data_IF_287360317869
#
_entry.id   IF_287360317869
#
_cell.length_a   1.000
_cell.length_b   1.000
_cell.length_c   1.000
_cell.angle_alpha   90.00
_cell.angle_beta   90.00
_cell.angle_gamma   90.00
#
_symmetry.space_group_name_H-M   'P 1'
#
loop_
_entity.id
_entity.type
_entity.pdbx_description
1 polymer ?
#
# COMPACT_ATOMS: atom_id res chain seq x y z
N UNK A 1 -14.63 -28.12 -9.54
CA UNK A 1 -14.55 -27.20 -10.00
C UNK A 1 -14.99 -26.51 -8.83
N UNK A 2 -14.38 -24.94 -8.98
CA UNK A 2 -14.79 -24.30 -7.46
C UNK A 2 -15.76 -23.07 -8.01
N UNK A 3 -16.55 -23.20 -8.62
CA UNK A 3 -17.88 -22.35 -9.13
C UNK A 3 -18.84 -22.59 -8.38
N UNK A 4 -18.92 -23.14 -7.54
CA UNK A 4 -20.25 -23.43 -6.07
C UNK A 4 -20.17 -22.47 -4.87
N UNK A 5 -19.17 -21.88 -4.82
CA UNK A 5 -18.91 -21.06 -3.53
C UNK A 5 -19.68 -19.49 -3.47
N UNK A 6 -21.17 -19.63 -3.16
CA UNK A 6 -21.66 -17.90 -3.30
C UNK A 6 -21.58 -17.48 -2.53
N UNK A 7 -20.47 -17.05 -1.46
CA UNK A 7 -20.48 -16.66 -0.35
C UNK A 7 -19.20 -15.34 -0.36
N UNK A 8 -19.30 -14.49 -1.41
CA UNK A 8 -18.26 -13.44 -1.93
C UNK A 8 -19.76 -12.47 -1.42
N UNK A 9 -19.34 -11.20 -0.63
CA UNK A 9 -20.18 -10.29 -0.61
C UNK A 9 -19.90 -9.34 -1.83
N UNK A 10 -18.87 -9.14 -2.31
CA UNK A 10 -18.72 -8.22 -3.71
C UNK A 10 -19.78 -8.64 -4.88
N UNK A 11 -20.14 -7.73 -5.18
CA UNK A 11 -21.14 -7.49 -5.97
C UNK A 11 -20.25 -7.80 -7.89
N UNK A 12 -19.65 -7.40 -8.25
CA UNK A 12 -18.90 -7.62 -9.11
C UNK A 12 -18.65 -9.19 -9.33
N UNK A 13 -17.57 -9.81 -8.32
CA UNK A 13 -17.57 -11.21 -8.17
C UNK A 13 -19.03 -12.23 -8.35
N UNK A 14 -20.29 -11.67 -7.88
CA UNK A 14 -20.85 -12.18 -7.77
C UNK A 14 -22.16 -12.25 -9.70
N UNK A 15 -21.96 -11.03 -10.35
CA UNK A 15 -21.76 -10.47 -11.33
C UNK A 15 -21.27 -11.51 -12.55
N UNK A 16 -20.24 -11.56 -12.23
CA UNK A 16 -19.23 -12.53 -12.96
C UNK A 16 -19.45 -14.18 -13.01
N UNK A 17 -19.62 -14.28 -11.44
CA UNK A 17 -20.24 -15.87 -10.96
C UNK A 17 -21.61 -16.09 -11.83
N UNK A 18 -22.29 -15.50 -11.47
CA UNK A 18 -23.76 -15.85 -12.77
C UNK A 18 -23.36 -15.58 -14.58
N UNK A 19 -22.57 -15.05 -14.52
CA UNK A 19 -21.93 -15.13 -16.40
C UNK A 19 -21.96 -16.21 -16.66
N UNK A 20 -20.44 -16.66 -15.94
CA UNK A 20 -20.24 -17.67 -15.84
C UNK A 20 -21.01 -18.95 -15.56
N UNK A 21 -21.95 -19.48 -14.70
CA UNK A 21 -22.49 -20.23 -14.45
C UNK A 21 -23.54 -20.91 -15.76
N UNK A 22 -24.36 -18.96 -16.19
CA UNK A 22 -25.10 -19.51 -17.62
C UNK A 22 -24.75 -19.71 -18.64
N UNK A 23 -23.26 -20.14 -18.25
CA UNK A 23 -22.42 -20.08 -19.87
C UNK A 23 -21.44 -21.37 -19.74
N UNK A 24 -21.81 -22.72 -19.88
CA UNK A 24 -20.99 -23.57 -19.89
C UNK A 24 -19.92 -23.96 -20.41
N UNK A 25 -19.53 -23.25 -21.93
CA UNK A 25 -19.03 -23.14 -22.77
C UNK A 25 -18.29 -22.64 -22.52
N UNK A 26 -17.86 -21.43 -21.73
CA UNK A 26 -16.55 -20.72 -21.30
C UNK A 26 -15.75 -21.10 -20.41
N UNK A 27 -14.56 -21.72 -20.62
CA UNK A 27 -13.54 -21.95 -19.54
C UNK A 27 -12.75 -20.74 -19.02
N UNK A 28 -12.51 -21.23 -17.90
CA UNK A 28 -11.37 -19.86 -17.80
C UNK A 28 -9.95 -20.73 -16.75
N UNK A 29 -8.80 -20.49 -17.18
CA UNK A 29 -7.74 -20.70 -16.85
C UNK A 29 -6.78 -19.51 -16.60
N UNK A 30 -6.18 -19.85 -15.31
CA UNK A 30 -5.01 -19.08 -15.00
C UNK A 30 -3.66 -19.42 -15.95
N UNK A 31 -3.27 -18.17 -16.36
CA UNK A 31 -1.77 -18.03 -16.98
C UNK A 31 -1.04 -17.06 -16.23
N UNK A 32 0.60 -17.93 -16.61
CA UNK A 32 1.37 -16.79 -15.34
C UNK A 32 1.98 -15.47 -16.27
N UNK A 33 1.75 -14.00 -15.59
CA UNK A 33 2.29 -12.97 -16.08
C UNK A 33 3.83 -13.13 -16.69
N UNK A 34 4.18 -12.27 -17.31
CA UNK A 34 5.88 -12.39 -18.16
C UNK A 34 5.99 -13.46 -18.47
N UNK A 35 5.57 -14.58 -18.99
CA UNK A 35 5.68 -15.98 -19.40
C UNK A 35 5.67 -16.00 -20.97
N UNK A 36 5.89 -14.30 -21.99
CA UNK A 36 5.93 -14.72 -23.20
C UNK A 36 4.46 -15.13 -23.52
N UNK A 37 3.77 -15.39 -23.18
CA UNK A 37 2.43 -15.56 -23.84
C UNK A 37 1.89 -14.41 -24.81
N UNK A 38 1.89 -14.40 -25.82
CA UNK A 38 1.50 -13.30 -26.26
C UNK A 38 0.16 -12.68 -26.62
N UNK A 39 -1.04 -13.35 -26.24
CA UNK A 39 -2.21 -12.96 -25.91
C UNK A 39 -2.42 -12.13 -24.66
N UNK A 40 -1.69 -12.72 -23.74
CA UNK A 40 -1.66 -12.17 -21.78
C UNK A 40 -0.97 -10.78 -21.79
N UNK A 41 0.18 -11.03 -22.57
CA UNK A 41 1.17 -9.76 -22.90
C UNK A 41 0.58 -8.41 -23.24
N UNK A 42 -0.02 -9.15 -24.63
CA UNK A 42 -0.90 -8.02 -25.32
C UNK A 42 -2.12 -7.54 -24.45
N UNK A 43 -3.03 -8.35 -23.73
CA UNK A 43 -4.31 -7.73 -22.84
C UNK A 43 -3.26 -6.79 -21.41
N UNK A 44 -2.19 -7.41 -21.02
CA UNK A 44 -1.65 -6.66 -20.26
C UNK A 44 -1.24 -5.41 -20.47
N UNK A 45 -0.55 -4.92 -21.76
CA UNK A 45 -0.16 -4.07 -22.57
C UNK A 45 -1.14 -2.60 -22.85
N UNK A 46 -2.48 -3.35 -23.83
CA UNK A 46 -4.00 -2.54 -23.81
C UNK A 46 -4.64 -2.30 -21.97
N UNK A 47 -4.61 -3.07 -20.98
CA UNK A 47 -4.87 -2.58 -19.77
C UNK A 47 -3.80 -1.74 -19.10
N UNK A 48 -2.53 -1.44 -19.32
CA UNK A 48 -1.80 0.08 -19.08
C UNK A 48 -1.78 0.94 -19.82
N UNK A 49 -2.06 0.85 -21.17
CA UNK A 49 -2.17 1.80 -22.17
C UNK A 49 -3.43 2.52 -21.88
N UNK A 50 -4.49 2.04 -21.18
CA UNK A 50 -6.14 2.44 -21.04
C UNK A 50 -5.74 3.39 -19.50
N UNK A 51 -4.75 2.51 -18.90
CA UNK A 51 -4.66 3.40 -17.20
C UNK A 51 -3.64 4.97 -17.81
N UNK A 52 -2.79 5.40 -18.83
CA UNK A 52 -1.80 6.14 -18.87
C UNK A 52 -2.63 7.18 -19.86
N UNK A 53 -3.63 6.67 -21.24
CA UNK A 53 -4.14 7.50 -22.15
C UNK A 53 -5.64 7.30 -22.00
N UNK A 54 -6.62 6.49 -21.34
CA UNK A 54 -7.56 6.27 -21.15
C UNK A 54 -8.52 7.35 -20.22
N UNK A 55 -9.47 8.03 -20.22
CA UNK A 55 -10.36 8.36 -19.97
C UNK A 55 -10.74 8.59 -18.30
N UNK A 56 -10.15 9.69 -17.46
CA UNK A 56 -10.20 9.51 -15.86
C UNK A 56 -11.92 8.76 -15.58
N UNK A 57 -11.70 7.40 -14.88
CA UNK A 57 -13.10 7.17 -14.12
C UNK A 57 -13.57 7.86 -13.43
N UNK A 58 -14.37 8.74 -13.09
CA UNK A 58 -14.33 10.29 -12.44
C UNK A 58 -15.35 9.21 -11.19
N UNK A 59 -15.50 8.20 -10.95
CA UNK A 59 -16.27 7.95 -10.19
C UNK A 59 -14.95 6.54 -9.09
N UNK A 60 -14.06 7.13 -9.50
CA UNK A 60 -13.56 5.96 -8.48
C UNK A 60 -12.80 6.63 -7.19
N UNK A 61 -13.73 6.60 -6.32
CA UNK A 61 -13.04 7.11 -4.88
C UNK A 61 -11.67 5.91 -4.51
N UNK A 62 -10.74 6.92 -4.44
CA UNK A 62 -9.57 6.71 -4.07
C UNK A 62 -9.65 5.41 -2.84
N UNK A 63 -8.46 3.85 -3.00
CA UNK A 63 -9.01 3.20 -1.60
C UNK A 63 -8.37 3.88 -0.45
N UNK A 64 -8.81 3.25 0.70
CA UNK A 64 -8.76 3.97 2.07
C UNK A 64 -6.97 3.29 2.18
N UNK A 65 -6.70 2.82 1.42
CA UNK A 65 -5.24 2.22 1.44
C UNK A 65 -4.43 2.95 1.45
N UNK A 66 -4.58 3.79 0.02
CA UNK A 66 -3.96 4.79 -0.75
C UNK A 66 -4.13 5.88 -0.41
N UNK A 67 -5.34 6.35 0.69
CA UNK A 67 -5.43 7.69 1.10
C UNK A 67 -4.10 7.93 2.18
N UNK A 68 -4.18 6.50 2.63
CA UNK A 68 -3.89 6.49 4.51
C UNK A 68 -2.52 6.12 4.36
N UNK A 69 -2.03 5.96 2.80
CA UNK A 69 -0.56 5.85 2.42
C UNK A 69 0.02 7.20 1.99
N UNK A 70 -0.53 8.22 1.10
CA UNK A 70 -0.26 9.07 0.80
C UNK A 70 -0.45 10.02 2.23
N UNK A 71 -1.03 10.31 2.83
CA UNK A 71 -0.93 10.68 4.14
C UNK A 71 0.11 10.47 4.97
N UNK A 72 0.82 9.42 5.24
CA UNK A 72 1.75 8.78 5.75
C UNK A 72 3.49 9.48 5.49
N UNK A 73 3.01 9.49 3.57
CA UNK A 73 4.46 9.83 3.24
C UNK A 73 4.44 11.60 3.50
N UNK A 74 3.37 12.34 3.09
CA UNK A 74 3.39 13.46 3.34
C UNK A 74 3.85 14.00 5.29
N UNK A 75 3.27 13.35 6.16
CA UNK A 75 3.59 13.41 7.28
C UNK A 75 5.32 13.11 7.49
N UNK A 76 5.65 12.31 7.34
CA UNK A 76 6.98 11.96 7.18
C UNK A 76 7.80 13.12 6.90
N UNK A 77 7.93 12.92 5.46
CA UNK A 77 8.27 14.13 4.86
C UNK A 77 8.62 15.65 5.89
N UNK A 78 7.45 16.13 5.82
CA UNK A 78 7.30 16.95 7.25
C UNK A 78 7.99 16.76 8.45
N UNK A 79 7.77 15.64 9.05
CA UNK A 79 8.61 15.63 10.38
C UNK A 79 9.87 15.27 9.93
N UNK A 80 10.30 15.04 9.02
CA UNK A 80 11.94 14.36 8.29
C UNK A 80 12.46 16.05 7.94
N UNK A 81 11.64 16.91 7.53
CA UNK A 81 12.53 18.95 6.90
C UNK A 81 12.30 18.85 8.70
N UNK A 82 11.68 18.79 9.69
CA UNK A 82 11.43 19.95 11.13
C UNK A 82 12.58 19.11 11.61
N UNK A 83 12.89 17.98 11.56
CA UNK A 83 14.07 17.24 12.40
C UNK A 83 15.53 17.47 11.54
N UNK A 84 15.42 18.03 10.03
CA UNK A 84 16.79 18.61 9.63
C UNK A 84 17.05 19.98 9.99
N UNK A 85 15.89 20.65 10.18
CA UNK A 85 15.98 22.37 10.42
C UNK A 85 16.02 22.61 11.71
N UNK A 86 15.34 21.67 12.88
CA UNK A 86 15.09 22.44 14.24
C UNK A 86 16.48 22.08 14.89
N UNK A 87 16.95 23.26 15.97
CA UNK A 87 17.67 23.11 16.65
C UNK A 87 17.60 22.09 17.76
N UNK A 88 16.21 21.56 18.64
CA UNK A 88 16.31 20.66 19.49
C UNK A 88 17.21 19.46 19.34
N UNK A 89 17.62 18.67 19.89
CA UNK A 89 18.27 17.28 20.30
C UNK A 89 18.93 17.03 19.05
N UNK A 90 19.98 17.48 18.89
CA UNK A 90 21.16 17.67 18.17
C UNK A 90 22.03 17.00 18.35
N UNK A 91 22.22 15.75 19.46
CA UNK A 91 22.88 14.92 19.47
C UNK A 91 21.64 13.35 19.06
N UNK A 92 21.17 13.54 19.22
CA UNK A 92 20.34 12.15 18.69
C UNK A 92 20.05 12.36 17.55
N UNK A 93 19.93 13.65 16.34
CA UNK A 93 19.97 13.41 15.14
C UNK A 93 21.23 13.22 14.70
N UNK A 94 22.72 13.18 15.52
CA UNK A 94 23.93 12.76 14.81
C UNK A 94 23.87 10.95 15.17
N UNK A 95 22.84 10.80 15.57
CA UNK A 95 22.92 9.18 15.87
C UNK A 95 21.81 8.41 14.67
N UNK A 96 20.55 9.47 14.77
CA UNK A 96 19.43 8.68 14.04
C UNK A 96 19.00 9.84 12.91
N UNK A 97 19.52 10.34 12.17
CA UNK A 97 19.14 11.46 10.97
C UNK A 97 17.86 11.31 10.56
N UNK A 98 17.49 10.21 10.40
CA UNK A 98 16.05 9.81 9.71
C UNK A 98 14.99 9.30 10.52
N UNK A 99 13.77 10.36 10.20
CA UNK A 99 12.78 9.54 11.10
C UNK A 99 12.01 8.76 10.51
N UNK A 100 11.89 7.86 11.06
CA UNK A 100 11.04 6.28 10.57
C UNK A 100 9.63 5.97 12.11
N UNK A 101 8.61 5.56 10.98
CA UNK A 101 7.60 4.51 11.90
C UNK A 101 7.84 3.33 12.41
N UNK A 102 9.53 2.84 12.07
CA UNK A 102 9.62 1.37 12.79
C UNK A 102 9.83 2.39 13.77
N UNK A 103 9.33 1.06 14.92
CA UNK A 103 9.96 1.34 16.15
C UNK A 103 11.70 0.88 16.21
N UNK A 104 12.74 1.76 16.88
CA UNK A 104 13.90 1.31 17.09
C UNK A 104 14.03 0.13 18.29
N UNK A 105 14.66 -0.63 18.58
CA UNK A 105 14.88 -1.47 19.43
C UNK A 105 15.93 -0.32 21.10
N UNK A 106 15.24 0.62 21.43
CA UNK A 106 16.15 1.50 22.35
C UNK A 106 15.75 1.10 23.28
N UNK A 107 17.08 0.38 24.20
CA UNK A 107 16.04 0.26 26.17
C UNK A 107 16.19 1.38 26.68
N UNK A 108 15.47 1.28 27.55
CA UNK A 108 14.86 2.32 28.46
C UNK A 108 16.06 3.18 28.98
N UNK A 109 17.34 2.67 29.31
CA UNK A 109 18.20 3.73 29.50
C UNK A 109 18.94 4.22 28.30
N UNK A 110 18.82 4.02 27.19
CA UNK A 110 19.58 4.92 26.29
C UNK A 110 18.59 5.94 25.48
N UNK A 111 16.52 5.67 26.11
CA UNK A 111 15.83 6.41 25.64
C UNK A 111 16.02 7.52 27.38
N UNK A 112 16.04 7.30 28.43
CA UNK A 112 16.52 8.76 29.37
C UNK A 112 17.93 8.97 29.06
N UNK A 113 18.78 8.64 28.83
CA UNK A 113 19.91 8.90 28.50
C UNK A 113 19.94 10.38 27.48
N UNK A 114 19.07 9.52 26.53
CA UNK A 114 19.28 11.05 25.12
C UNK A 114 17.99 11.88 25.46
N UNK A 115 17.28 11.71 25.95
CA UNK A 115 16.01 12.36 25.96
C UNK A 115 16.68 13.66 27.14
N UNK A 116 17.19 13.01 27.83
CA UNK A 116 18.00 13.92 29.25
C UNK A 116 16.89 14.23 30.31
N UNK A 117 15.78 13.66 30.05
CA UNK A 117 15.18 13.14 31.20
C UNK A 117 15.23 12.51 32.12
N UNK A 118 15.01 12.62 33.64
CA UNK A 118 15.18 11.68 34.57
C UNK A 118 14.31 10.81 34.53
N UNK A 119 14.69 9.48 35.61
CA UNK A 119 13.32 8.36 35.68
C UNK A 119 12.31 8.68 35.83
N UNK A 120 11.14 8.67 34.58
CA UNK A 120 10.17 8.87 34.89
C UNK A 120 9.35 8.37 36.48
N UNK A 121 8.92 8.87 37.40
CA UNK A 121 8.50 8.56 39.13
C UNK A 121 7.45 7.22 38.54
N UNK A 122 7.34 6.23 39.15
CA UNK A 122 6.65 4.79 39.35
C UNK A 122 4.93 5.63 40.12
#
# INVERSE_FOLDING_TARGET
MAFSNSKSTNETERKIFKILLSNPRIKVFWVKAHAGNIGNDRADQLAKDATQHGQPYSHTKLPKPHIKGLLRKSMLEEWQTSWNNGDTGRKIFNIMPSVSLRPTNWIREDVIFLSQHGPTPA
#
